data_IF_887470702504
#
_entry.id   IF_887470702504
#
_cell.length_a   1.000
_cell.length_b   1.000
_cell.length_c   1.000
_cell.angle_alpha   90.00
_cell.angle_beta   90.00
_cell.angle_gamma   90.00
#
_symmetry.space_group_name_H-M   'P 1'
#
loop_
_entity.id
_entity.type
_entity.pdbx_description
1 polymer ?
#
# COMPACT_ATOMS: atom_id res chain seq x y z
N UNK A 1 -14.59 5.50 12.27
CA UNK A 1 -14.06 6.62 13.66
C UNK A 1 -13.43 7.97 13.04
N UNK A 2 -13.50 8.79 13.56
CA UNK A 2 -12.39 10.33 12.97
C UNK A 2 -11.14 10.68 14.15
N UNK A 3 -10.82 11.25 13.94
CA UNK A 3 -9.11 12.09 14.60
C UNK A 3 -10.04 13.51 14.55
N UNK A 4 -10.40 13.97 15.81
CA UNK A 4 -11.15 15.43 15.85
C UNK A 4 -10.31 16.34 16.25
N UNK A 5 -10.15 17.85 16.42
CA UNK A 5 -9.34 18.82 17.00
C UNK A 5 -10.34 19.17 18.33
N UNK A 6 -10.29 18.88 19.44
CA UNK A 6 -10.79 19.06 20.81
C UNK A 6 -10.77 20.43 21.78
N UNK A 7 -9.01 20.61 21.55
CA UNK A 7 -8.57 21.71 21.67
C UNK A 7 -7.68 22.36 21.04
N UNK A 8 -8.24 23.88 20.37
CA UNK A 8 -7.55 24.20 19.27
C UNK A 8 -6.51 25.09 19.76
N UNK A 9 -5.83 25.06 20.80
CA UNK A 9 -4.91 25.85 21.41
C UNK A 9 -3.66 25.31 21.75
N UNK A 10 -4.23 23.74 22.24
CA UNK A 10 -2.73 22.56 22.43
C UNK A 10 -2.21 22.72 21.24
N UNK A 11 -0.46 21.92 21.65
CA UNK A 11 0.67 21.17 20.30
C UNK A 11 -0.81 20.33 19.38
N UNK A 12 -0.42 20.94 18.27
CA UNK A 12 -0.79 19.96 17.12
C UNK A 12 -1.33 18.30 17.41
N UNK A 13 -0.37 17.61 17.92
CA UNK A 13 -0.84 16.56 18.35
C UNK A 13 -1.80 15.89 19.61
N UNK A 14 -1.17 16.99 20.77
CA UNK A 14 -1.64 17.34 22.00
C UNK A 14 -3.22 17.84 22.19
N UNK A 15 -4.12 18.11 21.13
CA UNK A 15 -5.81 18.57 21.10
C UNK A 15 -6.35 17.53 20.21
N UNK A 16 -5.78 16.51 20.09
CA UNK A 16 -6.95 15.73 19.21
C UNK A 16 -7.17 14.41 20.12
N UNK A 17 -8.61 14.40 19.68
CA UNK A 17 -9.61 13.00 20.02
C UNK A 17 -9.56 12.22 19.27
N UNK A 18 -9.85 10.77 19.44
CA UNK A 18 -10.46 10.02 18.85
C UNK A 18 -11.92 9.23 18.97
N UNK A 19 -12.93 9.30 17.94
CA UNK A 19 -14.50 9.52 18.50
C UNK A 19 -14.97 8.35 17.52
N UNK A 20 -16.09 7.04 18.24
CA UNK A 20 -16.91 6.75 16.80
C UNK A 20 -18.06 7.20 16.64
N UNK A 21 -18.52 7.12 15.34
CA UNK A 21 -19.74 7.31 15.06
C UNK A 21 -20.62 6.59 14.35
N UNK A 22 -21.92 6.65 13.90
CA UNK A 22 -22.64 5.57 13.15
C UNK A 22 -22.60 6.99 11.45
N UNK A 23 -22.34 6.22 10.96
CA UNK A 23 -21.82 7.00 9.07
C UNK A 23 -23.27 7.27 8.83
N UNK A 24 -24.41 7.00 9.43
CA UNK A 24 -25.81 7.11 9.34
C UNK A 24 -26.36 8.17 10.22
N UNK A 25 -25.68 8.97 11.20
CA UNK A 25 -26.14 10.20 11.77
C UNK A 25 -26.56 11.01 10.84
N UNK A 26 -27.53 11.71 11.34
CA UNK A 26 -27.77 13.30 10.94
C UNK A 26 -26.46 14.40 10.52
N UNK A 27 -26.87 14.66 10.02
CA UNK A 27 -25.17 15.74 9.42
C UNK A 27 -24.51 14.86 8.74
N UNK A 28 -24.06 13.48 8.25
CA UNK A 28 -23.06 13.04 7.72
C UNK A 28 -23.38 12.87 6.33
N UNK A 29 -22.44 13.35 5.43
CA UNK A 29 -22.39 12.34 4.08
C UNK A 29 -21.27 12.46 3.25
N UNK A 30 -21.22 11.23 2.31
CA UNK A 30 -20.20 11.08 1.53
C UNK A 30 -20.76 11.14 -0.07
N UNK A 31 -19.38 11.73 -0.04
CA UNK A 31 -19.77 12.05 -1.71
C UNK A 31 -18.37 11.09 -2.45
N UNK A 32 -18.75 9.96 -3.16
CA UNK A 32 -17.30 8.85 -3.85
C UNK A 32 -16.51 9.62 -4.50
N UNK A 33 -15.23 9.42 -4.32
CA UNK A 33 -13.72 9.59 -5.43
C UNK A 33 -14.01 8.50 -6.33
N UNK A 34 -13.92 8.70 -7.84
CA UNK A 34 -13.50 8.10 -8.58
C UNK A 34 -12.09 8.17 -9.13
N UNK A 35 -11.43 6.62 -8.78
CA UNK A 35 -10.08 6.80 -8.86
C UNK A 35 -9.49 6.87 -10.37
N UNK A 36 -8.48 7.11 -10.67
CA UNK A 36 -7.52 6.88 -12.19
C UNK A 36 -7.80 5.78 -12.67
N UNK A 37 -7.51 4.76 -11.71
CA UNK A 37 -7.92 3.36 -11.76
C UNK A 37 -8.92 2.93 -12.19
N UNK A 38 -9.96 3.81 -11.85
CA UNK A 38 -11.79 3.09 -12.11
C UNK A 38 -12.23 2.21 -11.04
N UNK A 39 -11.50 2.34 -9.98
CA UNK A 39 -12.26 2.19 -8.43
C UNK A 39 -12.51 3.31 -7.89
N UNK A 40 -13.92 3.06 -6.91
CA UNK A 40 -14.10 4.31 -6.15
C UNK A 40 -14.42 3.59 -4.40
N UNK A 41 -13.03 3.53 -3.94
CA UNK A 41 -13.26 2.56 -2.48
C UNK A 41 -12.79 4.45 -1.54
N UNK A 42 -13.01 5.19 -2.09
CA UNK A 42 -13.04 6.47 -1.10
C UNK A 42 -14.24 7.64 -1.39
N UNK A 43 -14.15 8.18 -0.66
CA UNK A 43 -15.33 8.86 -0.91
C UNK A 43 -14.85 10.30 0.23
N UNK A 44 -14.88 11.71 -0.48
CA UNK A 44 -14.71 12.72 0.53
C UNK A 44 -16.34 12.56 1.80
N UNK A 45 -15.89 12.39 2.97
CA UNK A 45 -16.99 13.01 3.91
C UNK A 45 -16.95 14.08 4.47
N UNK A 46 -18.25 14.77 4.85
CA UNK A 46 -18.76 16.06 4.91
C UNK A 46 -19.43 15.67 6.58
N UNK A 47 -19.17 16.46 7.88
CA UNK A 47 -20.03 16.51 8.48
C UNK A 47 -19.89 17.91 9.04
N UNK A 48 -21.79 17.85 9.15
CA UNK A 48 -22.47 19.38 9.58
C UNK A 48 -23.08 19.35 10.73
N UNK A 49 -22.89 19.85 12.02
CA UNK A 49 -23.48 19.63 13.13
C UNK A 49 -23.92 18.31 13.60
N UNK A 50 -22.93 17.83 13.08
CA UNK A 50 -22.74 16.61 13.76
C UNK A 50 -22.64 16.00 15.30
N UNK A 51 -23.55 15.70 15.93
CA UNK A 51 -23.74 15.33 17.59
C UNK A 51 -23.26 13.71 18.06
N UNK A 52 -22.10 13.82 19.36
CA UNK A 52 -21.63 12.49 19.35
C UNK A 52 -21.64 12.50 20.75
N UNK A 53 -22.43 11.08 21.29
CA UNK A 53 -22.55 11.00 22.31
C UNK A 53 -21.10 10.72 23.20
N UNK A 54 -20.42 11.34 24.18
CA UNK A 54 -19.68 11.40 25.05
C UNK A 54 -19.09 10.10 25.23
N UNK A 55 -19.56 9.17 25.48
CA UNK A 55 -19.17 7.32 25.21
C UNK A 55 -18.59 6.72 24.57
N UNK A 56 -18.68 7.37 23.17
CA UNK A 56 -17.89 6.98 21.61
C UNK A 56 -16.80 7.69 21.82
N UNK A 57 -16.29 8.33 22.53
CA UNK A 57 -14.32 8.96 22.74
C UNK A 57 -13.64 7.74 23.37
N UNK A 58 -13.06 7.32 22.48
CA UNK A 58 -11.89 6.11 22.74
C UNK A 58 -11.14 6.93 23.22
N UNK A 59 -10.72 6.21 24.72
CA UNK A 59 -9.54 6.55 25.35
C UNK A 59 -9.79 8.08 25.85
N UNK A 60 -8.89 9.14 26.21
CA UNK A 60 -8.96 10.01 27.19
C UNK A 60 -9.09 11.45 25.92
N UNK A 61 -9.66 12.39 26.33
CA UNK A 61 -10.00 13.80 25.74
C UNK A 61 -8.09 14.48 25.28
N UNK A 62 -8.15 14.80 24.02
CA UNK A 62 -6.74 14.82 23.33
C UNK A 62 -5.61 14.34 23.82
N UNK A 63 -5.93 12.62 23.71
CA UNK A 63 -4.88 11.31 23.99
C UNK A 63 -5.60 10.92 22.63
N UNK A 64 -5.79 11.16 21.51
CA UNK A 64 -6.38 10.41 20.21
C UNK A 64 -5.45 10.16 19.20
N UNK A 65 -4.66 11.16 19.58
CA UNK A 65 -2.98 10.95 18.32
C UNK A 65 -2.43 9.57 18.90
N UNK A 66 -2.16 9.11 20.34
CA UNK A 66 -1.57 8.20 20.77
C UNK A 66 -2.39 6.74 20.32
N UNK A 67 -3.38 7.05 20.32
CA UNK A 67 -4.03 5.88 19.84
C UNK A 67 -3.57 5.64 18.43
N UNK A 68 -4.21 6.70 17.49
CA UNK A 68 -4.17 6.86 15.89
C UNK A 68 -2.25 6.00 15.74
N UNK A 69 -1.11 6.56 16.64
CA UNK A 69 -0.32 5.28 15.86
C UNK A 69 -0.04 3.98 16.53
N UNK A 70 -1.09 3.67 17.30
CA UNK A 70 -0.41 2.25 17.53
C UNK A 70 -1.33 1.76 16.17
N UNK A 71 -2.59 1.98 15.70
CA UNK A 71 -3.27 1.64 14.93
C UNK A 71 -2.66 2.08 13.31
N UNK A 72 -1.59 2.63 13.34
CA UNK A 72 -0.76 3.11 12.31
C UNK A 72 -0.16 2.13 11.85
N UNK A 73 0.98 1.31 12.79
CA UNK A 73 1.55 0.69 13.24
C UNK A 73 1.06 -0.90 12.89
N UNK A 74 0.01 -1.30 13.72
CA UNK A 74 -0.52 -2.28 13.13
C UNK A 74 -1.17 -2.37 11.59
N UNK A 75 -1.82 -1.33 11.05
CA UNK A 75 -2.29 -1.53 9.55
C UNK A 75 -0.70 -1.37 9.15
N UNK A 76 0.55 -1.07 8.97
CA UNK A 76 1.16 -1.12 8.34
C UNK A 76 2.24 -2.31 8.38
N UNK A 77 2.17 -3.08 9.44
CA UNK A 77 2.50 -4.54 9.38
C UNK A 77 1.34 -5.66 8.30
N UNK A 78 0.23 -5.01 8.10
CA UNK A 78 -0.82 -5.27 7.22
C UNK A 78 -0.06 -5.16 6.13
N UNK A 79 0.29 -3.79 5.76
CA UNK A 79 0.60 -3.67 4.53
C UNK A 79 1.70 -4.43 3.57
N UNK A 80 2.80 -4.54 4.62
CA UNK A 80 4.11 -5.49 4.66
C UNK A 80 3.87 -6.65 3.57
N UNK A 81 2.77 -6.84 4.03
CA UNK A 81 2.69 -7.87 3.10
C UNK A 81 1.80 -7.78 1.66
N UNK A 82 1.63 -6.54 1.23
CA UNK A 82 1.79 -6.72 -0.10
C UNK A 82 2.69 -6.83 -1.07
N UNK A 83 3.41 -6.64 -0.55
CA UNK A 83 5.09 -6.91 -1.18
C UNK A 83 5.15 -8.50 -1.24
N UNK A 84 4.17 -9.28 -0.57
CA UNK A 84 4.44 -10.98 -0.66
C UNK A 84 3.30 -11.46 -1.14
N UNK A 85 2.12 -10.63 -2.31
CA UNK A 85 1.00 -10.80 -2.25
C UNK A 85 1.16 -11.38 -3.86
N UNK A 86 2.20 -11.18 -4.50
CA UNK A 86 2.46 -11.75 -5.72
C UNK A 86 2.47 -13.47 -5.63
N UNK A 87 2.26 -14.01 -4.80
CA UNK A 87 1.62 -16.05 -5.03
C UNK A 87 0.22 -15.74 -6.00
N UNK A 88 0.61 -15.34 -7.21
CA UNK A 88 -0.58 -16.22 -7.95
C UNK A 88 -0.77 -17.38 -8.57
N UNK A 89 -2.06 -18.09 -7.95
CA UNK A 89 -2.06 -19.33 -7.82
C UNK A 89 -2.04 -20.13 -9.68
N UNK A 90 -2.76 -19.30 -10.37
CA UNK A 90 -2.69 -19.53 -11.78
C UNK A 90 -1.40 -19.00 -12.54
N UNK A 91 -0.48 -20.08 -13.10
CA UNK A 91 0.40 -19.75 -14.05
C UNK A 91 0.48 -19.10 -14.87
N UNK A 92 -0.26 -18.54 -15.49
CA UNK A 92 -1.01 -18.07 -16.73
C UNK A 92 -0.60 -16.25 -16.24
N UNK A 93 -0.85 -15.97 -15.37
CA UNK A 93 -0.92 -15.00 -14.39
C UNK A 93 0.82 -14.52 -13.69
N UNK A 94 1.98 -15.28 -13.80
CA UNK A 94 3.52 -14.97 -13.30
C UNK A 94 3.72 -14.19 -14.46
N UNK A 95 4.90 -13.25 -14.48
CA UNK A 95 5.38 -12.64 -15.04
C UNK A 95 5.74 -12.93 -16.14
N UNK A 96 7.12 -14.27 -15.79
CA UNK A 96 7.84 -15.13 -17.03
C UNK A 96 6.82 -15.24 -17.90
N UNK A 97 5.36 -16.05 -17.69
CA UNK A 97 4.61 -16.44 -18.76
C UNK A 97 3.50 -15.73 -19.44
N UNK A 98 3.84 -14.24 -18.95
CA UNK A 98 2.94 -13.43 -19.34
C UNK A 98 5.13 -12.69 -20.68
N UNK A 99 5.42 -12.56 -20.41
CA UNK A 99 6.50 -12.28 -20.92
C UNK A 99 7.38 -12.83 -22.30
N UNK A 100 6.90 -14.49 -21.91
CA UNK A 100 6.55 -15.84 -22.93
C UNK A 100 5.46 -15.75 -23.93
N UNK A 101 4.12 -15.49 -23.44
CA UNK A 101 2.85 -15.10 -24.22
C UNK A 101 2.99 -13.92 -25.48
N UNK A 102 3.80 -12.57 -24.96
CA UNK A 102 3.74 -11.41 -25.88
C UNK A 102 4.83 -11.13 -26.31
N UNK A 103 6.25 -11.69 -25.85
CA UNK A 103 7.48 -11.21 -26.70
C UNK A 103 8.08 -12.84 -27.65
N UNK A 104 7.48 -14.00 -27.00
CA UNK A 104 7.56 -15.53 -27.88
C UNK A 104 8.42 -15.82 -26.71
N UNK A 105 9.08 -17.29 -27.38
CA UNK A 105 10.10 -17.97 -27.06
C UNK A 105 11.70 -18.83 -28.07
N UNK A 106 12.84 -18.48 -27.55
CA UNK A 106 13.91 -19.16 -28.53
C UNK A 106 14.37 -19.84 -27.22
N UNK A 107 14.56 -21.15 -27.81
CA UNK A 107 14.98 -22.01 -27.11
C UNK A 107 14.84 -22.50 -25.58
N UNK A 108 13.17 -21.88 -25.42
CA UNK A 108 12.54 -22.15 -24.31
C UNK A 108 12.37 -21.25 -23.42
N UNK A 109 13.02 -19.81 -23.60
CA UNK A 109 14.19 -18.97 -22.74
C UNK A 109 12.77 -17.63 -23.43
N UNK A 110 12.24 -16.85 -22.41
CA UNK A 110 11.39 -15.44 -23.50
C UNK A 110 12.59 -14.92 -24.29
N UNK A 111 12.05 -14.61 -25.28
CA UNK A 111 12.66 -14.43 -26.74
C UNK A 111 13.58 -12.43 -26.16
N UNK A 112 13.07 -11.95 -25.63
CA UNK A 112 13.77 -10.53 -25.19
C UNK A 112 14.89 -10.73 -24.28
N UNK A 113 16.27 -10.69 -24.24
CA UNK A 113 17.30 -10.29 -23.27
C UNK A 113 17.08 -9.42 -22.09
N UNK A 114 16.63 -8.37 -22.89
CA UNK A 114 16.15 -7.04 -21.34
C UNK A 114 15.42 -7.43 -20.28
N UNK A 115 13.81 -8.07 -21.12
CA UNK A 115 13.02 -9.10 -19.98
C UNK A 115 13.05 -9.92 -19.05
N UNK A 116 14.40 -11.11 -19.57
CA UNK A 116 14.57 -11.67 -18.60
C UNK A 116 15.13 -11.03 -17.73
N UNK A 117 16.52 -9.98 -17.91
CA UNK A 117 17.17 -9.64 -16.55
C UNK A 117 15.90 -8.59 -15.81
N UNK A 118 15.04 -8.24 -16.28
CA UNK A 118 14.28 -7.27 -15.63
C UNK A 118 13.37 -8.30 -14.49
N UNK A 119 12.92 -9.44 -15.02
CA UNK A 119 11.99 -10.42 -14.20
C UNK A 119 13.14 -11.18 -13.34
N UNK A 120 14.23 -11.21 -13.62
CA UNK A 120 15.14 -12.32 -12.48
C UNK A 120 15.25 -11.44 -11.86
N UNK A 121 15.58 -10.07 -11.40
CA UNK A 121 15.90 -9.08 -10.43
C UNK A 121 14.77 -8.87 -9.92
N UNK A 122 13.57 -8.53 -10.17
CA UNK A 122 12.42 -8.37 -9.48
C UNK A 122 11.99 -9.83 -8.82
N UNK A 123 12.33 -11.13 -9.21
CA UNK A 123 12.33 -12.37 -8.60
C UNK A 123 13.27 -12.64 -7.55
N UNK A 124 14.46 -11.89 -7.55
CA UNK A 124 15.53 -12.79 -7.04
C UNK A 124 15.23 -11.18 -5.85
N UNK A 125 14.67 -9.96 -5.98
CA UNK A 125 14.42 -9.25 -5.48
C UNK A 125 13.36 -9.33 -3.93
N UNK A 126 12.02 -10.00 -4.70
CA UNK A 126 10.97 -10.78 -4.18
C UNK A 126 11.30 -11.90 -2.89
N UNK A 127 12.36 -12.82 -3.65
CA UNK A 127 12.79 -13.89 -2.57
C UNK A 127 13.61 -13.00 -1.78
N UNK A 128 14.61 -12.09 -1.73
CA UNK A 128 15.35 -11.66 -0.56
C UNK A 128 14.50 -10.95 0.61
N UNK A 129 13.06 -9.88 -0.04
CA UNK A 129 12.27 -9.56 0.96
C UNK A 129 11.67 -10.61 1.79
N UNK A 130 11.22 -11.47 0.92
CA UNK A 130 10.53 -12.44 1.65
C UNK A 130 11.05 -12.94 2.85
N UNK A 131 12.42 -13.99 2.40
CA UNK A 131 13.71 -14.03 3.43
C UNK A 131 14.03 -12.86 4.91
N UNK A 132 13.85 -11.57 3.98
CA UNK A 132 13.83 -10.51 5.77
C UNK A 132 12.51 -10.64 6.29
N UNK A 133 11.41 -10.57 5.47
CA UNK A 133 10.22 -10.93 6.58
C UNK A 133 10.15 -11.93 7.29
N UNK A 134 10.34 -12.94 7.30
CA UNK A 134 10.82 -14.31 7.59
C UNK A 134 11.60 -14.08 8.85
N UNK A 135 12.61 -13.36 8.41
CA UNK A 135 13.84 -13.11 9.87
C UNK A 135 13.57 -11.94 10.50
N UNK A 136 12.57 -11.44 10.33
CA UNK A 136 12.24 -10.29 11.27
C UNK A 136 11.04 -10.71 12.06
N UNK A 137 10.26 -11.92 11.39
CA UNK A 137 9.24 -12.47 12.81
C UNK A 137 9.67 -13.51 13.89
N UNK A 138 10.62 -13.97 13.02
CA UNK A 138 11.57 -14.99 14.06
C UNK A 138 12.43 -13.86 15.06
N UNK A 139 13.10 -12.97 14.62
CA UNK A 139 13.51 -12.20 15.44
C UNK A 139 12.77 -11.54 16.58
N UNK A 140 11.23 -11.28 15.83
CA UNK A 140 10.46 -10.71 17.08
C UNK A 140 9.33 -11.78 17.92
N UNK A 141 9.58 -13.27 18.02
CA UNK A 141 9.61 -14.00 18.71
C UNK A 141 10.60 -14.00 20.10
N UNK A 142 11.47 -13.75 19.83
CA UNK A 142 12.99 -13.68 21.01
C UNK A 142 13.08 -12.41 21.70
N UNK A 143 12.72 -10.94 20.91
CA UNK A 143 12.54 -9.81 21.29
C UNK A 143 11.54 -9.04 21.86
N UNK A 144 10.97 -8.33 22.88
CA UNK A 144 9.79 -7.89 23.22
C UNK A 144 9.65 -6.44 22.47
N UNK A 145 11.05 -5.73 21.94
CA UNK A 145 11.07 -4.26 21.25
C UNK A 145 10.42 -4.24 20.06
N UNK A 146 9.34 -3.47 19.99
CA UNK A 146 8.72 -3.58 18.46
C UNK A 146 10.26 -2.80 17.30
N UNK A 147 10.42 -3.68 16.51
CA UNK A 147 11.40 -3.27 14.77
C UNK A 147 11.01 -1.99 13.98
N UNK A 148 11.59 -1.00 13.65
CA UNK A 148 11.40 -0.07 13.45
C UNK A 148 10.95 -0.71 11.26
N UNK A 149 11.68 -2.09 11.55
CA UNK A 149 11.44 -2.81 10.28
C UNK A 149 9.95 -2.87 9.30
N UNK A 150 9.32 -2.62 9.86
CA UNK A 150 7.76 -2.39 9.62
C UNK A 150 7.78 -0.89 8.44
N UNK A 151 8.34 0.17 8.75
CA UNK A 151 8.67 1.23 7.84
C UNK A 151 9.32 0.88 6.38
N UNK A 152 10.37 0.06 6.66
CA UNK A 152 11.16 -0.52 5.74
C UNK A 152 10.33 -1.40 4.82
N UNK A 153 9.71 -2.53 5.10
CA UNK A 153 8.39 -3.33 4.96
C UNK A 153 7.49 -2.82 3.88
N UNK A 154 6.93 -1.32 4.35
CA UNK A 154 6.00 -0.75 3.92
C UNK A 154 6.75 0.13 2.57
N UNK A 155 7.63 0.69 2.48
CA UNK A 155 8.74 1.27 1.41
C UNK A 155 8.71 0.26 0.60
N UNK A 156 9.88 -0.66 0.89
CA UNK A 156 9.78 -1.63 -0.31
C UNK A 156 9.44 -2.77 -0.91
N UNK A 157 8.26 -2.48 -0.14
CA UNK A 157 6.70 -3.83 -0.78
C UNK A 157 6.22 -2.88 -1.70
N UNK A 158 6.23 -1.51 -1.54
CA UNK A 158 5.14 -0.91 -2.30
C UNK A 158 6.66 -0.53 -3.55
N UNK A 159 7.19 -0.70 -3.72
CA UNK A 159 8.18 -0.36 -4.66
C UNK A 159 8.39 -1.00 -5.58
N UNK A 160 8.29 -2.83 -5.03
CA UNK A 160 8.42 -3.73 -5.42
C UNK A 160 7.09 -4.23 -6.14
N UNK A 161 6.15 -3.94 -5.88
CA UNK A 161 4.63 -3.55 -6.79
C UNK A 161 4.46 -3.09 -7.70
N UNK A 162 4.74 -1.38 -7.61
CA UNK A 162 4.84 -1.09 -8.58
C UNK A 162 5.66 -1.13 -9.51
N UNK A 163 6.80 -1.77 -9.04
CA UNK A 163 7.82 -1.97 -10.45
C UNK A 163 7.21 -3.59 -11.17
N UNK A 164 6.78 -4.50 -10.26
CA UNK A 164 5.84 -5.36 -11.44
C UNK A 164 5.03 -5.16 -12.25
N UNK A 165 4.18 -4.13 -11.76
CA UNK A 165 3.15 -3.52 -12.66
C UNK A 165 4.12 -2.44 -13.70
N UNK A 166 5.06 -1.82 -13.53
CA UNK A 166 5.90 -1.59 -14.81
C UNK A 166 6.76 -2.66 -15.89
N UNK A 167 7.04 -3.74 -15.04
CA UNK A 167 7.45 -4.99 -16.23
C UNK A 167 6.14 -5.50 -17.04
N UNK A 168 4.93 -5.22 -16.16
CA UNK A 168 4.01 -5.81 -17.20
C UNK A 168 3.55 -5.12 -18.08
N UNK A 169 3.29 -3.30 -18.12
CA UNK A 169 3.22 -2.84 -18.57
C UNK A 169 4.22 -2.82 -20.54
N UNK A 170 5.37 -3.21 -19.72
CA UNK A 170 6.23 -2.91 -20.81
C UNK A 170 6.45 -4.68 -21.67
N UNK A 171 5.73 -5.85 -20.92
CA UNK A 171 5.66 -7.40 -21.82
C UNK A 171 4.30 -6.89 -22.58
N UNK A 172 3.15 -5.99 -22.16
CA UNK A 172 1.93 -6.18 -22.90
C UNK A 172 2.66 -4.67 -23.96
N UNK A 173 3.21 -3.96 -23.53
CA UNK A 173 3.46 -2.77 -24.91
C UNK A 173 2.23 -2.24 -25.14
N UNK A 174 1.77 -1.77 -26.81
CA UNK A 174 0.30 -1.20 -26.69
C UNK A 174 -0.73 -1.95 -25.81
N UNK A 175 -0.68 -2.91 -25.50
CA UNK A 175 -1.89 -3.78 -24.95
C UNK A 175 -2.11 -3.28 -23.76
N UNK A 176 -1.48 -2.80 -23.16
CA UNK A 176 -1.73 -2.58 -21.72
C UNK A 176 -2.13 -1.24 -21.38
N UNK A 177 -2.48 -0.21 -22.55
CA UNK A 177 -2.82 1.20 -22.51
C UNK A 177 -4.49 0.54 -22.84
N UNK A 178 -5.09 -0.36 -22.88
CA UNK A 178 -6.52 -0.57 -23.05
C UNK A 178 -7.42 0.16 -21.56
N UNK A 179 -8.24 0.76 -21.68
CA UNK A 179 -9.11 0.86 -20.79
C UNK A 179 -10.14 0.40 -20.67
N UNK A 180 -10.84 0.14 -22.09
CA UNK A 180 -12.42 -0.50 -22.24
C UNK A 180 -12.65 -1.20 -23.72
N UNK A 181 -13.84 -1.70 -24.31
CA UNK A 181 -13.70 -2.14 -25.40
C UNK A 181 -13.21 -3.95 -25.49
N UNK A 182 -13.64 -4.28 -27.22
CA UNK A 182 -13.64 -5.56 -27.22
C UNK A 182 -12.32 -5.98 -27.66
N UNK A 183 -10.74 -4.58 -28.17
CA UNK A 183 -9.30 -4.71 -28.65
C UNK A 183 -8.68 -5.23 -27.37
N UNK A 184 -9.13 -5.12 -26.32
CA UNK A 184 -8.52 -5.87 -25.04
C UNK A 184 -9.11 -7.03 -24.56
N UNK A 185 -8.11 -7.65 -24.01
CA UNK A 185 -8.91 -8.94 -23.28
C UNK A 185 -8.84 -8.43 -21.86
N UNK A 186 -9.45 -9.49 -21.11
CA UNK A 186 -9.71 -8.72 -19.68
C UNK A 186 -8.54 -8.60 -18.70
N UNK A 187 -7.53 -8.74 -19.34
CA UNK A 187 -6.41 -9.09 -18.31
C UNK A 187 -5.53 -7.97 -18.36
N UNK A 188 -5.20 -7.69 -19.86
CA UNK A 188 -5.01 -5.91 -20.37
C UNK A 188 -5.58 -5.13 -20.10
N UNK A 189 -6.75 -5.11 -19.47
CA UNK A 189 -7.37 -4.18 -18.71
C UNK A 189 -7.71 -3.79 -17.06
N UNK A 190 -7.12 -4.83 -16.69
CA UNK A 190 -6.94 -4.94 -15.38
C UNK A 190 -5.71 -4.61 -15.14
N UNK A 191 -4.41 -5.01 -15.95
CA UNK A 191 -3.27 -4.75 -16.06
C UNK A 191 -3.25 -3.37 -15.97
N UNK A 192 -4.03 -2.87 -16.73
CA UNK A 192 -3.59 -1.42 -16.66
C UNK A 192 -4.46 -0.24 -15.48
N UNK A 193 -5.38 -0.84 -15.19
CA UNK A 193 -6.26 -0.52 -13.76
C UNK A 193 -5.13 -0.27 -12.23
N UNK A 194 -4.73 -1.76 -12.35
CA UNK A 194 -3.62 -2.40 -11.54
C UNK A 194 -2.49 -1.54 -11.33
N UNK A 195 -1.98 -0.78 -12.41
CA UNK A 195 -0.40 -0.08 -12.69
C UNK A 195 -1.08 1.25 -11.93
N UNK A 196 -2.14 1.74 -12.24
CA UNK A 196 -2.42 3.11 -12.20
C UNK A 196 -3.01 3.34 -10.00
N UNK A 197 -3.63 1.81 -9.74
CA UNK A 197 -3.98 1.61 -8.63
C UNK A 197 -2.36 1.77 -7.62
N UNK A 198 -1.57 1.05 -8.43
CA UNK A 198 -0.07 0.72 -7.73
C UNK A 198 0.55 1.80 -7.28
N UNK A 199 0.43 3.13 -7.77
CA UNK A 199 1.01 4.92 -7.54
C UNK A 199 0.66 4.98 -6.61
N UNK A 200 -0.44 4.80 -5.93
CA UNK A 200 -1.13 5.17 -4.62
C UNK A 200 -0.27 4.48 -3.35
N UNK A 201 0.43 3.34 -3.94
CA UNK A 201 0.87 2.43 -2.91
C UNK A 201 2.41 3.27 -2.09
N UNK A 202 3.17 4.00 -2.78
CA UNK A 202 3.74 4.54 -2.08
C UNK A 202 3.14 5.86 -1.41
N UNK A 203 1.83 6.84 -1.97
CA UNK A 203 1.54 7.66 -1.01
C UNK A 203 0.29 6.99 0.59
N UNK A 204 -0.27 6.30 0.27
CA UNK A 204 -1.14 5.56 1.34
C UNK A 204 -0.41 4.87 2.21
N UNK A 205 -1.10 4.52 3.80
CA UNK A 205 -0.62 4.04 5.07
C UNK A 205 0.81 5.36 5.64
N UNK A 206 1.31 6.24 4.60
CA UNK A 206 2.37 6.78 4.96
C UNK A 206 3.17 6.83 3.74
N UNK A 207 3.54 8.09 3.29
CA UNK A 207 4.69 8.22 2.34
C UNK A 207 5.80 7.75 1.88
N UNK A 208 6.34 7.11 1.05
CA UNK A 208 7.62 6.79 1.04
C UNK A 208 8.67 7.63 1.57
N UNK A 209 8.59 9.23 1.41
CA UNK A 209 9.32 9.89 1.88
C UNK A 209 9.17 9.86 3.56
N UNK A 210 7.92 10.18 4.20
CA UNK A 210 7.66 10.24 5.45
C UNK A 210 8.52 8.17 5.90
N UNK A 211 8.57 7.42 5.16
CA UNK A 211 8.80 5.94 5.54
C UNK A 211 10.62 6.42 5.77
N UNK A 212 11.09 6.67 4.57
CA UNK A 212 12.53 6.78 4.77
C UNK A 212 13.29 7.74 5.59
N UNK A 213 12.43 8.89 5.97
CA UNK A 213 12.71 9.65 7.56
C UNK A 213 12.86 9.03 8.61
N UNK A 214 11.64 7.85 8.53
CA UNK A 214 11.57 7.16 10.01
C UNK A 214 12.41 5.94 9.92
N UNK A 215 13.27 5.29 8.44
CA UNK A 215 14.23 4.75 8.57
C UNK A 215 15.57 4.82 9.10
N UNK A 216 15.49 6.42 8.08
CA UNK A 216 17.22 7.34 8.96
C UNK A 216 17.44 7.48 10.15
N UNK A 217 16.04 8.20 10.77
CA UNK A 217 16.07 8.62 12.50
C UNK A 217 15.90 7.11 13.44
N UNK A 218 15.38 6.32 13.37
CA UNK A 218 14.63 5.36 13.95
C UNK A 218 15.97 4.10 13.70
N UNK A 219 15.92 3.87 12.61
CA UNK A 219 16.87 2.88 12.15
C UNK A 219 18.16 2.93 12.38
N UNK A 220 18.34 4.09 11.35
CA UNK A 220 20.16 4.23 11.41
C UNK A 220 20.38 5.50 12.37
N UNK A 221 19.43 5.63 12.93
CA UNK A 221 20.19 6.65 14.29
C UNK A 221 21.06 8.41 13.78
N UNK A 222 20.43 8.58 12.46
CA UNK A 222 20.99 9.81 11.47
C UNK A 222 20.08 11.15 12.75
N UNK A 223 20.83 12.02 12.74
CA UNK A 223 20.69 13.25 13.23
C UNK A 223 19.47 14.02 12.47
N UNK A 224 18.91 14.82 13.01
CA UNK A 224 17.30 15.55 12.57
C UNK A 224 18.11 16.76 11.61
#
# INVERSE_FOLDING_TARGET
FCLVRTDASAPKHEGISFVLFDMTSRGIRTKPIQLISGESPFCETFFDDVRIPRPNLVGKENQGWTIAKQLLQHERNMVAGMGTRGKTKKPANKIENQAKQYFGEIDGKIASASLRDDIARHQMNGIAFALTVQRTADEAKTTSAPSPTSSMFKYYGTEQNKNRFEILMNIMGSQSLGWEGDSFNPRELSTSREWLRSKANSIEGGTSEVQLNIIAKRVLGLPD
#
